data_IF_357841352525
#
_entry.id   IF_357841352525
#
_cell.length_a   1.000
_cell.length_b   1.000
_cell.length_c   1.000
_cell.angle_alpha   90.00
_cell.angle_beta   90.00
_cell.angle_gamma   90.00
#
_symmetry.space_group_name_H-M   'P 1'
#
loop_
_entity.id
_entity.type
_entity.pdbx_description
1 polymer ?
#
# COMPACT_ATOMS: atom_id res chain seq x y z
N UNK A 1 -3.03 -8.01 14.13
CA UNK A 1 -4.03 -8.64 14.76
C UNK A 1 -4.42 -9.92 15.24
N UNK A 2 -5.38 -10.04 16.07
CA UNK A 2 -5.20 -11.63 16.60
C UNK A 2 -5.60 -12.82 15.33
N UNK A 3 -5.66 -12.71 14.53
CA UNK A 3 -5.96 -13.83 13.46
C UNK A 3 -4.71 -14.11 11.95
N UNK A 4 -3.50 -13.43 12.45
CA UNK A 4 -2.24 -13.49 11.57
C UNK A 4 -2.46 -12.83 10.59
N UNK A 5 -3.51 -12.32 10.20
CA UNK A 5 -3.32 -10.78 9.02
C UNK A 5 -2.34 -9.92 9.58
N UNK A 6 -1.60 -9.65 8.37
CA UNK A 6 -0.86 -7.87 8.44
C UNK A 6 -1.50 -6.96 8.07
N UNK A 7 -1.51 -5.85 8.74
CA UNK A 7 -2.07 -4.48 7.82
C UNK A 7 -1.30 -3.46 7.66
N UNK A 8 -1.05 -3.19 6.77
CA UNK A 8 -0.71 -2.28 5.74
C UNK A 8 -1.06 -0.90 5.70
N UNK A 9 -0.31 0.77 6.05
CA UNK A 9 -1.20 1.10 6.15
C UNK A 9 -0.15 2.67 5.73
N UNK A 10 -0.26 3.39 4.34
CA UNK A 10 0.44 4.71 3.69
C UNK A 10 -0.80 5.42 3.60
N UNK A 11 -0.02 6.83 3.64
CA UNK A 11 -1.19 7.60 3.15
C UNK A 11 -0.07 9.25 3.37
N UNK A 12 -0.91 9.83 2.52
CA UNK A 12 -0.35 11.76 2.73
C UNK A 12 -1.06 12.64 2.68
N UNK A 13 -1.05 13.83 3.07
CA UNK A 13 -1.62 14.94 3.53
C UNK A 13 -1.50 15.70 2.71
N UNK A 14 -2.23 16.84 2.06
CA UNK A 14 -1.73 18.00 1.30
C UNK A 14 -0.68 18.84 2.25
N UNK A 15 0.42 19.32 1.98
CA UNK A 15 1.54 20.05 2.49
C UNK A 15 2.21 19.63 3.74
N UNK A 16 3.26 20.44 3.63
CA UNK A 16 4.47 19.46 4.51
C UNK A 16 4.89 20.35 6.32
N UNK A 17 3.89 21.05 6.61
CA UNK A 17 3.81 21.97 8.07
C UNK A 17 3.40 20.78 9.09
N UNK A 18 3.83 21.57 10.05
CA UNK A 18 3.38 21.46 11.52
C UNK A 18 1.88 20.27 12.01
N UNK A 19 1.19 21.53 11.16
CA UNK A 19 -0.53 21.32 11.44
C UNK A 19 -0.82 19.72 10.23
N UNK A 20 0.21 19.36 9.11
CA UNK A 20 0.00 18.30 8.24
C UNK A 20 -0.06 17.11 9.24
N UNK A 21 1.08 17.34 9.80
CA UNK A 21 2.09 16.15 10.22
C UNK A 21 1.24 15.75 11.46
N UNK A 22 1.03 16.39 12.71
CA UNK A 22 -0.06 16.34 13.32
C UNK A 22 -1.34 15.63 12.85
N UNK A 23 -2.40 16.25 12.17
CA UNK A 23 -3.60 15.21 11.23
C UNK A 23 -3.12 13.88 10.74
N UNK A 24 -1.65 13.86 10.13
CA UNK A 24 -1.42 12.36 9.85
C UNK A 24 -0.93 11.51 11.35
N UNK A 25 -0.69 11.92 11.97
CA UNK A 25 -0.45 10.77 13.17
C UNK A 25 -2.07 11.16 13.34
N UNK A 26 -2.70 11.96 14.03
CA UNK A 26 -4.47 11.65 14.34
C UNK A 26 -5.01 10.57 13.67
N UNK A 27 -5.03 10.66 11.77
CA UNK A 27 -5.83 9.98 11.07
C UNK A 27 -4.76 8.64 11.38
N UNK A 28 -4.14 8.24 11.45
CA UNK A 28 -3.29 7.01 11.58
C UNK A 28 -4.01 6.32 12.76
N UNK A 29 -3.76 7.20 13.98
CA UNK A 29 -4.00 6.48 15.14
C UNK A 29 -5.97 6.33 14.95
N UNK A 30 -6.63 6.91 14.67
CA UNK A 30 -8.08 6.82 14.38
C UNK A 30 -8.47 5.17 13.28
N UNK A 31 -7.42 5.36 12.25
CA UNK A 31 -7.48 4.51 11.55
C UNK A 31 -6.96 2.99 12.16
N UNK A 32 -6.09 2.99 13.09
CA UNK A 32 -5.58 1.79 13.88
C UNK A 32 -6.80 1.33 14.69
N UNK A 33 -7.20 2.42 15.49
CA UNK A 33 -8.47 1.96 16.64
C UNK A 33 -9.57 1.68 15.54
N UNK A 34 -10.13 2.03 14.77
CA UNK A 34 -11.27 1.68 13.75
C UNK A 34 -10.41 0.32 13.36
N UNK A 35 -10.19 0.01 12.54
CA UNK A 35 -9.47 -1.64 12.51
C UNK A 35 -8.94 -2.89 13.63
N UNK A 36 -8.65 -1.95 14.52
CA UNK A 36 -8.56 -3.11 15.51
C UNK A 36 -10.06 -3.23 16.46
N UNK A 37 -11.13 -2.37 16.22
CA UNK A 37 -12.49 -2.44 16.66
C UNK A 37 -13.35 -3.46 16.13
N UNK A 38 -13.03 -3.46 14.97
CA UNK A 38 -13.68 -3.81 13.21
C UNK A 38 -12.83 -4.94 12.10
N UNK A 39 -13.97 -5.73 12.39
CA UNK A 39 -13.26 -6.87 11.49
C UNK A 39 -13.93 -6.62 10.05
N UNK A 40 -14.23 -5.55 8.99
CA UNK A 40 -15.03 -5.00 8.22
C UNK A 40 -13.81 -5.16 6.59
N UNK A 41 -14.11 -5.08 5.66
CA UNK A 41 -13.94 -5.04 4.46
C UNK A 41 -12.95 -3.63 4.25
N UNK A 42 -11.37 -3.90 3.35
CA UNK A 42 -11.15 -2.46 3.36
C UNK A 42 -11.74 -1.04 3.38
N UNK A 43 -12.81 -1.43 2.72
CA UNK A 43 -13.61 -0.19 1.78
C UNK A 43 -14.77 0.14 2.74
N UNK A 44 -14.88 -0.54 4.02
CA UNK A 44 -15.83 -0.05 5.21
C UNK A 44 -15.05 0.75 6.29
N UNK A 45 -13.75 0.05 6.21
CA UNK A 45 -12.76 0.32 7.23
C UNK A 45 -12.27 1.89 6.88
N UNK A 46 -12.15 2.36 5.46
CA UNK A 46 -11.60 3.54 4.87
C UNK A 46 -13.25 4.77 5.22
N UNK A 47 -14.16 4.15 4.85
CA UNK A 47 -15.47 4.92 4.80
C UNK A 47 -16.02 5.50 6.35
N UNK A 48 -15.58 4.83 6.85
CA UNK A 48 -15.69 5.13 9.13
C UNK A 48 -14.37 6.10 9.38
N UNK A 49 -13.39 5.63 8.60
CA UNK A 49 -12.55 7.16 8.58
C UNK A 49 -12.70 8.43 7.93
N UNK A 50 -13.41 8.10 6.74
CA UNK A 50 -13.77 9.26 6.43
C UNK A 50 -14.89 9.80 7.04
N UNK A 51 -15.74 9.49 7.29
CA UNK A 51 -16.83 10.27 8.28
C UNK A 51 -16.12 10.53 9.33
N UNK A 52 -14.96 10.06 10.12
CA UNK A 52 -14.24 10.43 11.63
C UNK A 52 -13.61 11.35 11.32
N UNK A 53 -12.87 11.61 10.15
CA UNK A 53 -12.38 12.80 9.57
C UNK A 53 -12.73 13.60 9.15
N UNK A 54 -13.94 13.52 8.25
CA UNK A 54 -15.05 15.11 8.06
C UNK A 54 -15.59 15.90 9.35
N UNK A 55 -16.02 15.03 10.43
CA UNK A 55 -16.28 15.43 11.28
C UNK A 55 -14.64 16.65 12.27
N UNK A 56 -13.82 15.91 12.64
CA UNK A 56 -12.60 16.19 12.85
C UNK A 56 -11.78 17.61 12.11
N UNK A 57 -11.92 17.66 10.89
CA UNK A 57 -11.19 18.48 9.74
C UNK A 57 -12.27 18.32 8.30
N UNK A 58 -13.37 18.77 8.36
CA UNK A 58 -14.11 19.37 7.52
C UNK A 58 -13.50 19.61 5.56
N UNK A 59 -12.60 20.54 6.31
CA UNK A 59 -12.19 21.28 4.69
C UNK A 59 -10.78 20.99 4.61
N UNK A 60 -10.08 19.22 4.55
CA UNK A 60 -8.82 18.58 4.80
C UNK A 60 -9.01 17.52 3.56
N UNK A 61 -8.09 16.97 3.16
CA UNK A 61 -8.39 16.05 2.04
C UNK A 61 -6.90 15.12 2.49
N UNK A 62 -6.90 13.90 2.53
CA UNK A 62 -5.94 13.47 2.36
C UNK A 62 -5.93 11.66 1.53
N UNK A 63 -4.79 11.44 1.26
CA UNK A 63 -4.82 9.96 0.58
C UNK A 63 -4.37 9.25 1.29
N UNK A 64 -5.05 7.80 1.19
CA UNK A 64 -4.74 6.72 2.24
C UNK A 64 -4.64 5.34 1.32
N UNK A 65 -3.53 4.16 1.54
CA UNK A 65 -4.26 3.03 1.65
C UNK A 65 -4.14 2.47 2.30
N UNK A 66 -5.67 1.18 2.72
CA UNK A 66 -5.60 0.36 3.64
C UNK A 66 -5.79 -0.91 3.11
N UNK A 67 -4.83 -1.98 3.65
CA UNK A 67 -4.61 -3.36 3.14
C UNK A 67 -4.35 -3.89 4.19
N UNK A 68 -5.27 -5.51 3.90
CA UNK A 68 -4.89 -6.87 4.95
C UNK A 68 -4.08 -7.93 3.68
N UNK A 69 -2.83 -8.12 4.55
CA UNK A 69 -2.26 -9.46 4.10
C UNK A 69 -2.95 -10.62 4.59
N UNK A 70 -3.17 -11.71 4.39
CA UNK A 70 -3.73 -12.90 5.05
C UNK A 70 -3.83 -14.04 4.17
N UNK A 71 -3.60 -14.96 4.77
CA UNK A 71 -3.35 -16.65 4.39
C UNK A 71 -4.32 -17.11 5.34
N UNK A 72 -5.15 -17.97 4.84
CA UNK A 72 -6.76 -18.78 5.42
C UNK A 72 -6.32 -20.07 6.00
N UNK A 73 -4.94 -20.58 4.98
CA UNK A 73 -4.61 -21.90 5.53
C UNK A 73 -3.00 -21.99 5.17
N UNK A 74 -2.29 -23.06 5.50
CA UNK A 74 -0.46 -23.14 5.25
C UNK A 74 -0.66 -23.20 3.58
N UNK A 75 -1.19 -23.36 3.01
CA UNK A 75 -1.24 -23.80 1.25
C UNK A 75 -2.02 -23.14 0.43
N UNK A 76 -2.83 -22.11 1.47
CA UNK A 76 -3.67 -21.26 0.70
C UNK A 76 -2.65 -20.48 -0.03
N UNK A 77 -3.46 -19.57 -1.10
CA UNK A 77 -2.24 -18.19 -1.52
C UNK A 77 -2.48 -17.18 -0.69
N UNK A 78 -1.78 -16.50 -0.67
CA UNK A 78 -1.65 -15.20 0.01
C UNK A 78 -2.66 -14.25 -0.42
N UNK A 79 -3.59 -13.56 0.20
CA UNK A 79 -4.51 -12.40 -0.42
C UNK A 79 -4.19 -11.13 -0.04
N UNK A 80 -4.35 -10.04 -0.73
CA UNK A 80 -4.21 -8.62 -0.32
C UNK A 80 -5.83 -8.30 0.12
N UNK A 81 -6.48 -7.92 0.40
CA UNK A 81 -7.76 -7.10 0.45
C UNK A 81 -7.31 -5.67 0.40
N UNK A 82 -7.51 -4.78 -0.39
CA UNK A 82 -7.35 -3.53 -0.09
C UNK A 82 -8.21 -2.38 -1.09
N UNK A 83 -7.92 -1.27 0.22
CA UNK A 83 -9.01 -0.29 -0.55
C UNK A 83 -7.72 0.78 -0.86
N UNK A 84 -8.28 2.11 -1.37
CA UNK A 84 -7.28 3.44 -1.98
C UNK A 84 -8.35 4.94 -1.98
N UNK A 85 -7.89 5.43 -1.18
CA UNK A 85 -8.91 7.16 -1.15
C UNK A 85 -7.17 7.56 -1.88
N UNK A 86 -7.44 8.25 -3.44
CA UNK A 86 -6.84 9.25 -3.67
C UNK A 86 -5.15 8.82 -3.94
N UNK A 87 -4.99 7.93 -2.91
CA UNK A 87 -3.28 7.75 -3.04
C UNK A 87 -3.04 6.87 -4.33
N UNK A 88 -1.43 7.25 -4.59
CA UNK A 88 -0.68 5.81 -5.95
C UNK A 88 -0.79 4.65 -5.46
N UNK A 89 -1.29 3.49 -7.14
CA UNK A 89 -1.79 2.16 -6.74
C UNK A 89 -0.27 1.63 -6.06
N UNK A 90 -0.73 0.03 -5.41
CA UNK A 90 0.55 -0.07 -4.96
C UNK A 90 1.27 -1.21 -6.41
N UNK A 91 2.41 -1.33 -6.26
CA UNK A 91 3.16 -2.26 -7.29
C UNK A 91 3.24 -3.72 -6.65
N UNK A 92 2.57 -4.37 -7.59
CA UNK A 92 3.38 -6.18 -7.39
C UNK A 92 4.15 -6.65 -7.36
N UNK A 93 5.65 -6.99 -7.06
CA UNK A 93 6.52 -7.48 -7.74
C UNK A 93 6.44 -8.55 -7.94
N UNK A 94 6.52 -9.97 -8.52
CA UNK A 94 6.95 -10.82 -8.41
C UNK A 94 8.55 -11.77 -8.64
N UNK A 95 8.50 -12.70 -8.01
CA UNK A 95 10.05 -13.45 -7.77
C UNK A 95 10.49 -12.81 -9.20
N UNK A 96 10.16 -13.33 -10.36
CA UNK A 96 10.82 -13.50 -11.52
C UNK A 96 11.00 -12.08 -12.29
N UNK A 97 10.79 -10.69 -11.85
CA UNK A 97 10.61 -9.71 -11.91
C UNK A 97 9.67 -9.23 -12.59
N UNK A 98 8.89 -9.89 -12.98
CA UNK A 98 7.05 -9.00 -13.23
C UNK A 98 6.55 -8.28 -12.77
N UNK A 99 5.70 -7.25 -13.37
CA UNK A 99 5.42 -5.82 -12.54
C UNK A 99 4.32 -5.39 -12.60
N UNK A 100 3.26 -5.63 -11.89
CA UNK A 100 1.89 -4.93 -11.75
C UNK A 100 1.08 -3.97 -11.22
N UNK A 101 0.87 -3.17 -11.32
CA UNK A 101 0.26 -2.06 -10.28
C UNK A 101 -1.29 -2.62 -9.90
N UNK A 102 -1.25 -2.50 -8.90
CA UNK A 102 -2.71 -2.81 -8.21
C UNK A 102 -3.71 -1.98 -8.07
N UNK A 103 -4.51 -1.66 -9.46
CA UNK A 103 -5.66 -0.78 -9.66
C UNK A 103 -6.99 -0.64 -9.25
N UNK A 104 -7.25 -1.87 -8.19
CA UNK A 104 -8.72 -1.76 -7.92
C UNK A 104 -8.99 -1.47 -6.76
N UNK A 105 -10.16 -1.11 -6.27
CA UNK A 105 -10.39 -0.80 -5.08
C UNK A 105 -10.41 0.69 -5.10
N UNK A 106 -9.64 1.65 -6.09
CA UNK A 106 -9.77 3.25 -6.11
C UNK A 106 -11.02 3.62 -5.80
N UNK A 107 -10.91 4.64 -5.14
CA UNK A 107 -11.94 5.87 -4.94
C UNK A 107 -10.59 7.22 -4.84
N UNK A 108 -12.07 7.85 -4.34
CA UNK A 108 -11.71 9.57 -4.09
C UNK A 108 -11.05 9.87 -2.80
N UNK A 109 -10.17 10.82 -2.71
CA UNK A 109 -9.50 11.16 -1.33
C UNK A 109 -10.72 10.98 0.00
N UNK A 110 -10.17 10.88 0.53
CA UNK A 110 -11.06 11.68 1.95
C UNK A 110 -11.10 12.44 2.63
N UNK A 111 -12.50 12.96 2.99
CA UNK A 111 -12.47 14.73 2.54
C UNK A 111 -13.47 14.85 1.75
N UNK A 112 -13.14 14.49 0.52
CA UNK A 112 -13.92 14.66 -0.76
C UNK A 112 -15.34 14.30 -0.28
N UNK A 113 -15.86 12.75 -0.24
CA UNK A 113 -17.05 12.65 -0.64
C UNK A 113 -17.32 11.68 0.58
N UNK A 114 -17.49 12.39 1.83
CA UNK A 114 -17.57 11.40 3.18
C UNK A 114 -18.80 10.68 3.36
N UNK A 115 -19.66 10.87 2.55
CA UNK A 115 -20.72 9.51 2.67
C UNK A 115 -20.93 8.45 1.29
N UNK A 116 -19.65 8.81 0.69
CA UNK A 116 -19.43 8.06 -0.73
C UNK A 116 -19.54 6.74 -0.36
N UNK A 117 -19.42 5.80 -1.76
CA UNK A 117 -19.23 4.08 -1.69
C UNK A 117 -17.38 4.23 -2.13
N UNK A 118 -17.08 3.54 -0.38
CA UNK A 118 -15.46 2.83 -1.01
C UNK A 118 -15.26 1.89 -1.53
N UNK A 119 -14.69 1.71 -2.21
CA UNK A 119 -14.56 0.30 -3.24
C UNK A 119 -13.29 -0.39 -2.65
N UNK A 120 -13.07 -1.66 -2.68
CA UNK A 120 -12.10 -2.72 -1.97
C UNK A 120 -11.93 -3.33 -3.68
N UNK A 121 -11.01 -4.08 -3.05
CA UNK A 121 -10.23 -4.90 -4.16
C UNK A 121 -9.59 -6.17 -3.40
N UNK A 122 -9.40 -7.18 -3.91
CA UNK A 122 -8.77 -8.56 -3.53
C UNK A 122 -7.75 -8.85 -4.69
N UNK A 123 -6.47 -9.62 -4.52
CA UNK A 123 -5.61 -9.73 -5.69
C UNK A 123 -4.52 -10.97 -4.91
N UNK A 124 -4.70 -12.17 -5.40
CA UNK A 124 -3.74 -13.34 -5.43
C UNK A 124 -2.24 -12.71 -5.39
N UNK A 125 -1.56 -12.63 -4.11
CA UNK A 125 0.08 -12.24 -3.81
C UNK A 125 0.82 -13.86 -4.53
N UNK A 126 1.77 -13.92 -5.51
CA UNK A 126 2.37 -15.10 -5.79
C UNK A 126 3.02 -15.33 -4.82
N UNK A 127 4.08 -16.48 -4.21
CA UNK A 127 4.70 -16.83 -3.60
C UNK A 127 6.19 -16.01 -3.70
N UNK A 128 6.59 -15.40 -2.79
CA UNK A 128 7.85 -14.54 -2.76
C UNK A 128 7.94 -13.02 -3.47
N UNK A 129 6.17 -13.06 -4.18
CA UNK A 129 6.26 -11.57 -4.17
C UNK A 129 6.30 -10.69 -3.52
N UNK A 130 6.58 -9.43 -3.91
CA UNK A 130 7.24 -8.53 -3.10
C UNK A 130 5.48 -6.99 -3.14
N UNK A 131 5.19 -6.76 -2.38
CA UNK A 131 3.97 -5.69 -2.66
C UNK A 131 5.15 -4.48 -1.91
N UNK A 132 4.50 -3.31 -2.73
CA UNK A 132 5.52 -2.28 -2.61
C UNK A 132 4.57 -1.21 -2.49
N UNK A 133 4.01 -0.58 -1.68
CA UNK A 133 3.16 0.94 -0.95
C UNK A 133 3.60 2.08 -0.99
N UNK A 134 3.62 2.94 -1.51
CA UNK A 134 4.49 4.19 -1.47
C UNK A 134 3.75 5.74 -1.86
N UNK A 135 4.48 6.46 -1.12
CA UNK A 135 4.08 8.32 -1.80
C UNK A 135 4.32 8.28 -2.83
N UNK A 136 3.50 9.31 -3.00
CA UNK A 136 3.92 9.98 -4.48
C UNK A 136 4.91 10.95 -4.74
N UNK A 137 5.65 11.33 -3.98
CA UNK A 137 7.26 11.92 -3.76
C UNK A 137 7.97 11.11 -3.92
N UNK A 138 7.86 9.72 -4.42
CA UNK A 138 9.07 8.36 -4.70
C UNK A 138 8.92 8.78 -6.83
N UNK A 139 7.67 8.91 -6.92
CA UNK A 139 7.70 8.52 -8.18
C UNK A 139 7.17 10.30 -9.47
N UNK A 140 6.41 11.39 -8.33
CA UNK A 140 6.06 12.37 -8.78
C UNK A 140 7.74 13.62 -8.84
N UNK A 141 8.15 14.26 -9.76
CA UNK A 141 8.74 15.07 -10.13
C UNK A 141 8.48 16.24 -10.90
N UNK A 142 8.61 17.49 -10.50
CA UNK A 142 8.32 18.89 -10.74
C UNK A 142 8.17 18.87 -12.48
N UNK A 143 8.86 18.30 -13.33
CA UNK A 143 9.33 18.31 -14.96
C UNK A 143 9.11 17.10 -15.23
N UNK A 144 8.76 16.19 -15.14
CA UNK A 144 8.25 14.76 -15.42
C UNK A 144 6.81 14.34 -15.43
N UNK A 145 6.46 13.83 -16.71
CA UNK A 145 5.09 13.02 -15.99
C UNK A 145 4.76 11.91 -15.76
N UNK A 146 3.68 11.74 -14.62
CA UNK A 146 4.04 10.48 -13.25
C UNK A 146 4.29 9.46 -14.31
N UNK A 147 3.60 9.31 -15.58
CA UNK A 147 3.88 8.02 -16.05
C UNK A 147 5.48 7.84 -16.37
N UNK A 148 6.17 8.19 -16.74
CA UNK A 148 7.73 8.38 -16.69
C UNK A 148 8.28 7.78 -15.22
N UNK A 149 7.65 8.26 -14.39
CA UNK A 149 8.12 7.93 -12.67
C UNK A 149 7.44 6.45 -12.78
N UNK A 150 6.35 6.24 -13.03
CA UNK A 150 6.03 4.96 -12.91
C UNK A 150 6.58 3.55 -13.14
N UNK A 151 7.22 4.18 -14.86
CA UNK A 151 7.42 3.10 -15.78
C UNK A 151 9.58 2.71 -14.95
N UNK A 152 9.69 3.88 -14.42
CA UNK A 152 11.09 3.62 -13.84
C UNK A 152 10.62 2.74 -12.47
N UNK A 153 9.90 3.29 -11.65
CA UNK A 153 9.59 2.52 -10.67
C UNK A 153 9.43 0.80 -10.61
N UNK A 154 8.31 0.91 -11.77
CA UNK A 154 8.40 -0.38 -11.95
C UNK A 154 9.84 -1.36 -12.81
N UNK A 155 10.82 -0.58 -13.67
CA UNK A 155 11.75 -1.09 -13.90
C UNK A 155 12.96 -1.17 -12.88
N UNK A 156 12.93 -0.36 -11.45
CA UNK A 156 14.10 -1.02 -10.64
C UNK A 156 13.23 -1.92 -9.79
N UNK A 157 12.11 -1.73 -9.26
CA UNK A 157 11.54 -2.81 -8.90
C UNK A 157 11.79 -4.48 -9.30
N UNK A 158 11.50 -4.37 -10.85
CA UNK A 158 12.20 -5.68 -11.59
C UNK A 158 13.04 -6.17 -11.27
N UNK A 159 14.14 -5.09 -11.59
CA UNK A 159 15.74 -5.81 -11.87
C UNK A 159 16.13 -6.01 -9.72
N UNK A 160 15.42 -5.49 -8.75
CA UNK A 160 15.83 -5.72 -7.56
C UNK A 160 14.94 -6.99 -7.19
N UNK A 161 14.27 -7.17 -7.80
CA UNK A 161 12.61 -8.85 -7.06
C UNK A 161 13.33 -9.65 -6.69
N UNK A 162 14.39 -10.04 -6.99
CA UNK A 162 15.10 -11.46 -5.96
C UNK A 162 15.98 -10.94 -4.96
N UNK A 163 16.47 -9.56 -4.09
CA UNK A 163 17.09 -8.84 -3.50
C UNK A 163 16.50 -9.00 -2.17
N UNK A 164 17.24 -9.33 -1.41
CA UNK A 164 16.69 -9.04 0.23
C UNK A 164 15.95 -7.79 0.23
N UNK A 165 14.50 -7.58 1.07
CA UNK A 165 13.68 -6.61 1.45
C UNK A 165 14.99 -5.33 1.95
N UNK A 166 15.82 -5.20 2.78
CA UNK A 166 16.42 -4.01 2.78
C UNK A 166 17.18 -3.72 1.58
N UNK A 167 17.70 -4.58 0.91
CA UNK A 167 18.35 -3.69 -0.56
C UNK A 167 17.84 -3.70 -1.16
N UNK A 168 16.39 -4.62 -1.33
CA UNK A 168 15.39 -4.22 -2.60
C UNK A 168 14.56 -2.35 -2.05
N UNK A 169 14.83 -1.68 -0.96
CA UNK A 169 13.77 -0.88 -0.55
C UNK A 169 15.08 -0.13 -0.75
N UNK A 170 16.70 -0.27 -0.20
CA UNK A 170 17.65 1.09 -0.31
C UNK A 170 17.71 1.15 -1.42
N UNK A 171 17.86 0.53 -2.37
CA UNK A 171 18.05 0.40 -4.40
C UNK A 171 16.76 1.05 -4.53
N UNK A 172 15.68 0.81 -4.20
CA UNK A 172 14.33 1.73 -4.95
C UNK A 172 14.89 3.30 -4.69
N UNK A 173 15.06 3.52 -3.19
CA UNK A 173 15.10 5.18 -2.62
C UNK A 173 16.10 5.71 -3.85
N UNK A 174 17.72 4.99 -3.88
CA UNK A 174 18.47 5.16 -4.72
C UNK A 174 17.98 5.58 -6.10
N UNK A 175 17.72 4.44 -6.60
CA UNK A 175 17.46 4.44 -7.91
C UNK A 175 15.95 5.55 -8.75
N UNK A 176 15.22 5.97 -7.62
CA UNK A 176 14.31 6.75 -7.48
C UNK A 176 14.91 8.72 -6.95
N UNK A 177 15.90 8.71 -6.54
CA UNK A 177 16.19 9.52 -5.74
C UNK A 177 16.85 10.87 -6.97
N UNK A 178 16.64 11.87 -6.92
CA UNK A 178 16.81 13.42 -7.51
C UNK A 178 15.97 14.03 -8.53
N UNK A 179 14.32 14.54 -8.11
CA UNK A 179 13.71 14.69 -8.38
C UNK A 179 12.30 15.03 -7.57
N UNK A 180 12.02 14.06 -6.74
CA UNK A 180 10.94 14.91 -6.13
C UNK A 180 10.83 15.42 -4.77
N UNK A 181 10.12 16.56 -4.96
CA UNK A 181 9.46 17.74 -4.09
C UNK A 181 9.17 17.70 -2.84
N UNK A 182 8.20 16.18 -2.96
CA UNK A 182 7.58 15.93 -1.46
C UNK A 182 8.21 14.88 -0.57
N UNK A 183 7.90 14.14 0.58
CA UNK A 183 7.90 13.24 1.41
C UNK A 183 7.92 12.16 0.87
N UNK A 184 9.38 11.03 1.23
CA UNK A 184 9.10 9.96 0.62
C UNK A 184 9.22 8.76 1.61
N UNK A 185 8.35 8.37 1.05
CA UNK A 185 7.72 7.07 2.12
C UNK A 185 7.53 5.53 1.51
N UNK A 186 7.74 4.81 1.72
CA UNK A 186 7.51 3.00 1.38
C UNK A 186 7.28 2.32 2.27
N UNK A 187 6.46 1.40 1.81
CA UNK A 187 6.53 -0.21 2.91
C UNK A 187 6.63 -1.51 1.92
N UNK A 188 7.67 -2.10 1.99
CA UNK A 188 7.58 -3.68 1.44
C UNK A 188 6.88 -4.61 2.21
N UNK A 189 6.45 -5.40 1.59
CA UNK A 189 5.99 -6.78 1.93
C UNK A 189 6.14 -7.76 1.24
N UNK A 190 6.73 -9.19 1.55
CA UNK A 190 7.41 -10.09 0.83
C UNK A 190 6.42 -11.21 1.44
N UNK A 191 5.54 -11.95 0.18
CA UNK A 191 5.11 -13.23 0.72
C UNK A 191 6.02 -14.58 1.17
N UNK A 192 5.60 -15.23 1.86
CA UNK A 192 6.61 -16.45 2.06
C UNK A 192 7.02 -17.45 0.77
N UNK A 193 8.16 -18.14 0.75
CA UNK A 193 8.44 -18.75 -0.23
C UNK A 193 7.38 -19.53 -0.22
N UNK A 194 7.42 -20.66 -1.24
CA UNK A 194 6.05 -21.43 -0.98
C UNK A 194 6.26 -23.37 -0.67
N UNK A 195 5.40 -23.37 -0.18
CA UNK A 195 5.65 -24.46 0.84
C UNK A 195 6.62 -25.96 0.65
N UNK A 196 7.46 -26.26 0.84
CA UNK A 196 7.97 -27.30 -0.11
C UNK A 196 6.92 -28.38 0.67
N UNK A 197 6.33 -29.16 -0.36
CA UNK A 197 5.52 -30.52 -0.01
C UNK A 197 6.12 -31.46 0.50
N UNK A 198 5.77 -32.79 1.05
CA UNK A 198 6.32 -33.29 0.94
C UNK A 198 7.16 -34.69 -0.27
N UNK A 199 8.45 -34.03 -0.42
CA UNK A 199 8.91 -34.68 -1.35
C UNK A 199 8.75 -36.25 -1.15
N UNK A 200 7.71 -36.61 -2.28
CA UNK A 200 7.40 -38.10 -2.56
C UNK A 200 8.69 -38.77 -3.25
N UNK A 201 9.80 -39.82 -2.68
CA UNK A 201 10.47 -39.78 -3.39
C UNK A 201 9.71 -41.32 -3.79
N UNK A 202 9.33 -41.49 -5.27
CA UNK A 202 9.57 -42.94 -6.03
C UNK A 202 10.75 -43.46 -5.85
N UNK A 203 10.24 -45.00 -5.77
CA UNK A 203 11.50 -45.73 -5.41
C UNK A 203 12.29 -45.86 -6.76
#
# INVERSE_FOLDING_TARGET
>A
MPDGAMTLIIGDVAGHDLRAAVMMSQTRNMLRGIASDRKEPPGKILARLDAAHHILYPDQTLTCIYALVERLGRDEPWLLHYAVAGHPAPLLVTHDGETRFLTGGRGVMLGVDPEGHRPAATDTLPPSSTVLLYTDGLVERREEDLGRGLARLRQHAAALAREPLPTFCDGILEGMAGGGSDDVALIAVRTAPPHAGPAVATP
#
